data_IF_071072158335
#
_entry.id   IF_071072158335
#
_cell.length_a   1.000
_cell.length_b   1.000
_cell.length_c   1.000
_cell.angle_alpha   90.00
_cell.angle_beta   90.00
_cell.angle_gamma   90.00
#
_symmetry.space_group_name_H-M   'P 1'
#
loop_
_entity.id
_entity.type
_entity.pdbx_description
1 polymer ?
#
# COMPACT_ATOMS: atom_id res chain seq x y z
N UNK A 1 6.51 16.42 -90.53
CA UNK A 1 5.93 15.08 -89.73
C UNK A 1 6.94 15.26 -88.59
N UNK A 2 6.67 15.63 -87.80
CA UNK A 2 7.48 16.07 -86.23
C UNK A 2 6.08 15.27 -85.38
N UNK A 3 6.78 14.36 -84.51
CA UNK A 3 6.26 13.14 -83.28
C UNK A 3 7.06 14.31 -81.97
N UNK A 4 5.71 14.09 -81.08
CA UNK A 4 6.42 14.91 -80.13
C UNK A 4 6.29 13.86 -78.82
N UNK A 5 6.86 13.34 -78.38
CA UNK A 5 6.92 12.22 -77.68
C UNK A 5 6.79 12.79 -75.99
N UNK A 6 5.26 12.90 -75.26
CA UNK A 6 5.57 13.75 -74.06
C UNK A 6 5.77 12.37 -73.25
N UNK A 7 6.83 12.87 -72.38
CA UNK A 7 7.35 11.60 -71.00
C UNK A 7 6.19 11.90 -70.20
N UNK A 8 5.54 11.27 -69.62
CA UNK A 8 4.79 11.14 -68.61
C UNK A 8 5.70 10.80 -67.07
N UNK A 9 5.75 11.70 -66.13
CA UNK A 9 6.40 11.46 -65.31
C UNK A 9 5.55 11.12 -63.58
N UNK A 10 5.69 9.99 -63.57
CA UNK A 10 5.04 9.69 -62.41
C UNK A 10 5.40 9.50 -61.30
N UNK A 11 5.35 10.60 -60.60
CA UNK A 11 5.79 10.44 -58.82
C UNK A 11 5.11 9.59 -57.87
N UNK A 12 5.98 8.52 -57.51
CA UNK A 12 5.75 7.79 -56.34
C UNK A 12 5.85 8.46 -54.92
N UNK A 13 4.37 8.76 -54.87
CA UNK A 13 4.41 9.61 -53.32
C UNK A 13 4.36 8.06 -52.58
N UNK A 14 5.64 7.94 -51.68
CA UNK A 14 5.78 6.75 -50.91
C UNK A 14 5.92 7.36 -49.34
N UNK A 15 4.24 7.61 -48.47
CA UNK A 15 4.29 7.57 -47.55
C UNK A 15 4.23 6.52 -46.68
N UNK A 16 5.79 6.82 -46.03
CA UNK A 16 6.47 6.76 -44.84
C UNK A 16 5.00 6.64 -43.82
N UNK A 17 5.40 5.39 -43.18
CA UNK A 17 3.53 5.31 -42.25
C UNK A 17 4.98 5.12 -40.75
N UNK A 18 5.13 6.42 -39.85
CA UNK A 18 5.62 6.13 -39.19
C UNK A 18 5.00 5.32 -37.70
N UNK A 19 4.63 4.18 -37.62
CA UNK A 19 3.96 3.67 -36.75
C UNK A 19 4.66 4.14 -35.07
N UNK A 20 3.75 5.09 -34.94
CA UNK A 20 4.47 5.57 -33.54
C UNK A 20 3.99 4.33 -32.31
N UNK A 21 4.94 3.16 -32.03
CA UNK A 21 5.04 2.24 -30.78
C UNK A 21 5.09 3.10 -29.71
N UNK A 22 3.84 4.24 -29.12
CA UNK A 22 3.85 4.50 -28.07
C UNK A 22 3.65 3.37 -26.99
N UNK A 23 4.79 2.63 -26.42
CA UNK A 23 4.86 1.56 -25.44
C UNK A 23 4.06 2.34 -24.42
N UNK A 24 3.44 2.35 -24.07
CA UNK A 24 2.44 1.97 -22.73
C UNK A 24 3.39 1.81 -21.57
N UNK A 25 4.08 2.23 -20.88
CA UNK A 25 4.68 2.03 -19.63
C UNK A 25 4.10 0.90 -19.38
N UNK A 26 4.46 -0.02 -18.73
CA UNK A 26 3.88 -1.04 -17.85
C UNK A 26 3.36 -0.19 -16.15
N UNK A 27 1.74 0.00 -15.66
CA UNK A 27 1.91 -0.26 -14.69
C UNK A 27 2.91 -1.04 -13.69
N UNK A 28 2.79 0.24 -12.84
CA UNK A 28 3.68 -0.53 -11.64
C UNK A 28 3.51 -0.19 -10.54
N UNK A 29 3.63 -0.85 -8.85
CA UNK A 29 2.64 -1.01 -7.86
C UNK A 29 3.48 0.39 -6.83
N UNK A 30 2.03 1.00 -6.57
CA UNK A 30 2.38 2.26 -6.12
C UNK A 30 2.09 2.09 -4.62
N UNK A 31 1.07 1.01 -4.05
CA UNK A 31 0.72 0.85 -2.96
C UNK A 31 0.44 -0.79 -2.71
N UNK A 32 0.39 -1.02 -1.68
CA UNK A 32 -0.25 -2.60 -1.03
C UNK A 32 -0.75 -2.89 0.83
N UNK A 33 -2.07 -3.80 0.37
CA UNK A 33 -2.49 -3.86 1.40
C UNK A 33 -1.77 -5.51 2.25
N UNK A 34 -1.48 -5.52 3.37
CA UNK A 34 -0.88 -6.84 3.62
C UNK A 34 -0.85 -6.96 5.49
N UNK A 35 -1.31 -8.34 5.77
CA UNK A 35 -1.47 -8.32 7.31
C UNK A 35 -0.16 -8.30 8.19
N UNK A 36 -0.57 -8.27 9.51
CA UNK A 36 0.48 -7.59 10.14
C UNK A 36 0.47 -9.65 11.40
N UNK A 37 -0.50 -10.18 10.77
CA UNK A 37 -0.71 -11.43 11.74
C UNK A 37 0.20 -12.19 11.40
N UNK A 38 1.45 -13.37 12.47
CA UNK A 38 2.37 -13.96 12.24
C UNK A 38 1.43 -15.55 11.83
N UNK A 39 0.09 -15.60 11.95
CA UNK A 39 -0.37 -16.84 11.44
C UNK A 39 0.10 -16.94 10.04
N UNK A 40 -0.06 -16.09 9.11
CA UNK A 40 -0.41 -16.13 7.54
C UNK A 40 1.28 -15.33 7.25
N UNK A 41 2.38 -15.96 7.74
CA UNK A 41 3.88 -15.16 7.61
C UNK A 41 3.86 -15.96 6.35
N UNK A 42 3.64 -16.84 5.72
CA UNK A 42 3.79 -17.61 4.06
C UNK A 42 3.36 -16.11 3.47
N UNK A 43 2.05 -15.94 3.86
CA UNK A 43 1.25 -15.50 2.72
C UNK A 43 1.81 -13.77 2.68
N UNK A 44 2.77 -13.15 3.79
CA UNK A 44 3.19 -12.17 3.86
C UNK A 44 4.67 -11.78 3.37
N UNK A 45 4.96 -13.42 3.31
CA UNK A 45 6.23 -13.50 2.61
C UNK A 45 6.16 -13.74 0.94
N UNK A 46 4.90 -13.99 0.37
CA UNK A 46 4.97 -14.03 -0.94
C UNK A 46 4.04 -12.59 -1.86
N UNK A 47 4.04 -11.82 -0.77
CA UNK A 47 3.22 -10.24 -0.80
C UNK A 47 4.48 -9.58 -1.51
N UNK A 48 5.75 -9.75 0.01
CA UNK A 48 7.07 -9.19 -0.75
C UNK A 48 7.85 -9.62 -2.08
N UNK A 49 7.75 -10.73 -2.11
CA UNK A 49 8.40 -11.38 -3.46
C UNK A 49 7.31 -10.80 -4.55
N UNK A 50 6.58 -11.26 -4.59
CA UNK A 50 5.29 -9.99 -5.92
C UNK A 50 5.87 -9.05 -5.90
N UNK A 51 5.64 -8.09 -4.84
CA UNK A 51 6.23 -6.96 -5.04
C UNK A 51 7.74 -6.39 -5.43
N UNK A 52 8.37 -7.56 -5.14
CA UNK A 52 9.89 -7.29 -5.22
C UNK A 52 10.25 -7.41 -6.49
N UNK A 53 9.42 -8.39 -7.62
CA UNK A 53 9.63 -8.84 -8.44
C UNK A 53 9.24 -7.54 -10.08
N UNK A 54 8.27 -6.73 -9.37
CA UNK A 54 7.72 -5.78 -10.01
C UNK A 54 8.07 -4.40 -9.89
N UNK A 55 8.40 -4.40 -8.18
CA UNK A 55 9.20 -2.79 -8.32
C UNK A 55 10.56 -2.58 -6.97
N UNK A 56 11.38 -1.92 -7.58
CA UNK A 56 12.54 -1.41 -6.40
C UNK A 56 11.92 -0.04 -5.77
N UNK A 57 11.79 -0.84 -4.64
CA UNK A 57 11.38 0.36 -2.86
C UNK A 57 12.53 1.07 -2.26
N UNK A 58 12.79 2.42 -2.09
CA UNK A 58 13.59 3.16 -1.35
C UNK A 58 12.83 3.47 -0.33
N UNK A 59 11.89 3.96 -0.08
CA UNK A 59 11.06 4.19 1.51
C UNK A 59 9.48 3.48 1.27
N UNK A 60 9.76 2.90 2.23
CA UNK A 60 8.10 2.34 2.16
C UNK A 60 7.88 3.38 3.58
N UNK A 61 6.14 3.98 3.29
CA UNK A 61 5.46 4.46 4.04
C UNK A 61 4.82 3.48 4.62
N UNK A 62 4.44 3.07 5.83
CA UNK A 62 4.19 1.87 6.51
C UNK A 62 2.98 2.61 7.60
N UNK A 63 1.72 2.60 6.99
CA UNK A 63 0.56 3.13 7.81
C UNK A 63 -0.15 1.84 8.84
N UNK A 64 -0.19 1.97 10.13
CA UNK A 64 -0.35 0.51 10.97
C UNK A 64 -1.60 0.86 11.95
N UNK A 65 -2.21 0.49 12.32
CA UNK A 65 -3.43 0.27 13.62
C UNK A 65 -2.26 0.76 14.55
N UNK A 66 -2.35 1.36 16.14
CA UNK A 66 -2.26 1.76 17.18
C UNK A 66 -3.08 0.68 17.70
N UNK A 67 -2.41 -0.41 18.25
CA UNK A 67 -3.26 -1.61 19.15
C UNK A 67 -3.67 -1.80 20.88
N UNK A 68 -2.29 -0.83 20.78
CA UNK A 68 -1.81 -1.15 22.68
C UNK A 68 -2.43 0.65 23.72
N UNK A 69 -2.51 1.76 22.52
CA UNK A 69 -3.44 2.67 23.07
C UNK A 69 -2.22 3.53 23.69
N UNK A 70 -1.00 3.30 23.88
CA UNK A 70 0.16 3.86 24.28
C UNK A 70 0.41 5.54 24.23
N UNK A 71 -0.13 6.21 22.98
CA UNK A 71 -0.20 7.64 22.81
C UNK A 71 -1.70 8.19 22.73
N UNK A 72 -1.80 9.65 23.69
CA UNK A 72 -2.77 10.34 23.53
C UNK A 72 -2.98 11.06 21.87
N UNK A 73 -1.71 10.73 21.69
CA UNK A 73 -2.43 11.77 20.09
C UNK A 73 -2.90 10.40 18.87
N UNK A 74 -3.62 11.12 17.87
CA UNK A 74 -4.45 10.50 16.71
C UNK A 74 -3.73 9.84 15.88
N UNK A 75 -2.11 10.42 15.39
CA UNK A 75 -0.88 9.69 14.83
C UNK A 75 0.44 9.58 15.73
N UNK A 76 0.62 8.47 15.73
CA UNK A 76 2.35 8.52 16.21
C UNK A 76 2.92 8.58 15.03
N UNK A 77 4.24 9.11 14.92
CA UNK A 77 5.60 9.01 13.92
C UNK A 77 7.03 8.46 14.20
N UNK A 78 7.05 7.08 13.88
CA UNK A 78 8.54 6.80 14.28
C UNK A 78 9.76 7.62 13.99
N UNK A 79 10.65 7.67 14.61
CA UNK A 79 12.03 7.67 14.50
C UNK A 79 12.98 6.85 14.97
N UNK A 80 12.43 5.79 15.77
CA UNK A 80 13.57 4.58 15.52
C UNK A 80 13.62 3.58 15.00
N UNK A 81 14.87 3.03 14.86
CA UNK A 81 15.46 1.62 13.74
C UNK A 81 14.79 0.77 14.13
N UNK A 82 14.72 -0.41 13.53
CA UNK A 82 13.51 -1.75 14.07
C UNK A 82 15.07 -3.01 13.49
N UNK A 83 15.57 -3.68 14.87
CA UNK A 83 16.34 -4.42 14.87
C UNK A 83 15.95 -5.73 14.70
N UNK A 84 16.62 -6.42 13.26
CA UNK A 84 16.09 -7.24 12.98
C UNK A 84 17.52 -8.51 12.87
N UNK A 85 16.94 -9.78 13.89
CA UNK A 85 17.91 -10.84 14.76
C UNK A 85 19.44 -10.05 15.42
N UNK A 86 20.21 -10.44 15.09
CA UNK A 86 21.19 -9.77 15.89
C UNK A 86 22.17 -8.81 15.55
N UNK A 87 22.35 -8.31 14.29
CA UNK A 87 23.27 -7.53 12.89
C UNK A 87 22.57 -6.45 12.07
N UNK A 88 20.97 -6.87 11.88
CA UNK A 88 20.68 -6.20 10.58
C UNK A 88 19.58 -4.92 11.23
N UNK A 89 19.01 -4.12 10.91
CA UNK A 89 18.46 -3.14 10.94
C UNK A 89 17.27 -2.83 9.85
N UNK A 90 16.23 -2.15 9.80
CA UNK A 90 15.52 -1.60 9.05
C UNK A 90 15.82 -0.24 9.33
N UNK A 91 16.20 1.30 9.01
CA UNK A 91 16.36 2.59 8.80
C UNK A 91 15.21 3.12 8.81
N UNK A 92 14.56 3.99 9.74
CA UNK A 92 13.68 5.09 9.63
C UNK A 92 14.34 6.18 8.77
N UNK A 93 13.57 7.14 7.34
CA UNK A 93 14.10 7.56 7.17
C UNK A 93 13.64 8.91 7.72
N UNK A 94 14.44 9.24 8.65
CA UNK A 94 14.59 10.52 9.46
C UNK A 94 13.68 11.75 8.56
N UNK A 95 14.30 12.14 7.42
CA UNK A 95 13.91 13.26 6.74
C UNK A 95 12.19 13.20 6.29
N UNK A 96 12.47 12.00 5.91
CA UNK A 96 10.36 12.39 5.66
C UNK A 96 10.12 12.09 6.83
N UNK A 97 10.27 11.38 7.64
CA UNK A 97 9.59 10.68 9.17
C UNK A 97 8.94 11.96 10.42
N UNK A 98 10.15 13.07 9.74
CA UNK A 98 10.05 14.76 10.44
C UNK A 98 9.32 15.41 9.54
N UNK A 99 8.95 15.29 8.35
CA UNK A 99 8.74 15.96 7.29
C UNK A 99 6.80 15.55 7.80
N UNK A 100 6.55 14.65 7.29
CA UNK A 100 5.43 13.96 7.96
C UNK A 100 4.61 14.48 9.59
N UNK A 101 5.71 14.16 10.53
CA UNK A 101 5.18 14.83 11.82
C UNK A 101 5.02 16.26 12.12
N UNK A 102 5.68 17.06 11.08
CA UNK A 102 5.56 18.67 11.26
C UNK A 102 4.41 19.16 10.65
N UNK A 103 4.03 18.03 9.41
CA UNK A 103 2.86 18.56 8.58
C UNK A 103 1.25 17.99 9.68
N UNK A 104 1.65 16.89 10.35
CA UNK A 104 0.60 16.57 11.68
C UNK A 104 0.33 17.15 12.71
N UNK A 105 1.33 18.10 12.67
CA UNK A 105 1.71 18.66 14.00
C UNK A 105 1.57 17.90 15.20
N UNK A 106 2.14 17.15 15.58
CA UNK A 106 1.85 16.15 16.53
C UNK A 106 3.38 16.05 17.48
N UNK A 107 3.65 16.33 18.63
CA UNK A 107 4.53 15.44 19.36
C UNK A 107 5.36 14.47 18.87
N UNK A 108 6.68 14.01 19.11
CA UNK A 108 7.03 12.71 18.97
C UNK A 108 6.42 12.00 20.03
N UNK A 109 6.52 10.75 19.77
CA UNK A 109 5.90 9.22 20.94
C UNK A 109 6.75 8.44 20.61
N UNK A 110 7.98 8.50 21.31
CA UNK A 110 8.70 7.15 21.27
C UNK A 110 8.34 6.26 21.88
N UNK A 111 7.00 6.17 22.60
CA UNK A 111 6.37 4.72 23.59
C UNK A 111 5.59 3.79 22.93
N UNK A 112 5.30 4.21 21.58
CA UNK A 112 4.20 3.44 20.95
C UNK A 112 5.26 2.06 19.91
N UNK A 113 5.71 2.50 19.13
CA UNK A 113 7.26 1.73 18.62
C UNK A 113 7.88 0.46 18.74
N UNK A 114 8.13 0.34 20.16
CA UNK A 114 8.50 -1.05 20.71
C UNK A 114 8.05 -1.53 21.25
N UNK A 115 6.60 -1.77 21.37
CA UNK A 115 5.66 -2.65 21.40
C UNK A 115 4.42 -3.14 19.89
N UNK A 116 4.25 -1.95 19.17
CA UNK A 116 3.88 -1.77 18.38
C UNK A 116 4.12 -3.25 17.01
N UNK A 117 3.03 -4.16 17.31
CA UNK A 117 3.31 -5.42 16.27
C UNK A 117 2.59 -4.98 14.45
N UNK A 118 1.64 -3.99 14.50
CA UNK A 118 1.03 -3.90 12.74
C UNK A 118 2.51 -3.21 12.12
N UNK A 119 3.63 -2.43 13.01
CA UNK A 119 4.67 -2.29 12.19
C UNK A 119 5.96 -3.45 12.05
N UNK A 120 6.24 -3.66 13.28
CA UNK A 120 7.28 -4.48 13.48
C UNK A 120 7.24 -6.34 13.05
N UNK A 121 6.03 -6.25 12.97
CA UNK A 121 5.73 -7.86 12.38
C UNK A 121 6.05 -7.64 10.81
N UNK A 122 6.10 -6.66 9.89
CA UNK A 122 6.73 -6.54 8.51
C UNK A 122 7.80 -5.85 8.38
N UNK A 123 9.21 -5.79 9.34
CA UNK A 123 10.39 -5.34 9.10
C UNK A 123 10.99 -6.86 9.25
N UNK A 124 11.11 -7.49 9.77
CA UNK A 124 11.58 -8.69 8.47
C UNK A 124 11.45 -8.97 6.99
N UNK A 125 10.26 -8.97 6.75
CA UNK A 125 10.51 -9.31 4.74
C UNK A 125 10.52 -7.81 4.35
N UNK A 126 10.99 -6.57 5.15
CA UNK A 126 11.10 -5.37 3.90
C UNK A 126 12.85 -5.42 4.58
N UNK A 127 13.21 -5.52 5.69
CA UNK A 127 14.80 -6.59 5.41
C UNK A 127 15.54 -7.44 4.63
N UNK A 128 14.61 -8.32 4.56
CA UNK A 128 14.61 -9.50 3.54
C UNK A 128 14.86 -9.65 1.91
N UNK A 129 13.96 -8.60 1.39
CA UNK A 129 13.45 -8.39 -0.05
C UNK A 129 13.89 -6.72 -0.60
N UNK A 130 13.90 -5.88 0.27
CA UNK A 130 14.19 -4.11 0.26
C UNK A 130 15.75 -4.37 1.04
N UNK A 131 16.18 -4.89 1.52
CA UNK A 131 17.95 -4.68 2.38
C UNK A 131 18.51 -3.07 2.26
N UNK A 132 17.86 -2.40 1.79
CA UNK A 132 18.56 -0.56 1.65
C UNK A 132 17.36 0.26 1.76
N UNK A 133 16.34 -0.29 1.76
CA UNK A 133 14.85 0.09 1.81
C UNK A 133 14.80 0.98 3.32
N UNK A 134 14.15 2.37 3.45
CA UNK A 134 14.03 3.14 5.00
C UNK A 134 12.61 2.97 4.96
N UNK A 135 12.14 3.09 6.00
CA UNK A 135 10.64 3.01 6.42
C UNK A 135 10.47 4.37 7.11
N UNK A 136 9.06 4.77 6.49
CA UNK A 136 7.86 5.95 7.48
C UNK A 136 7.20 5.56 8.09
N UNK A 137 7.08 5.16 9.07
CA UNK A 137 5.81 4.49 9.68
C UNK A 137 5.27 5.01 10.52
N UNK A 138 3.82 5.30 10.36
CA UNK A 138 2.87 6.13 11.45
C UNK A 138 1.82 5.22 11.69
N UNK A 139 1.34 4.70 12.99
CA UNK A 139 0.79 4.09 13.58
C UNK A 139 -0.52 5.03 13.89
N UNK A 140 -1.51 4.56 13.50
CA UNK A 140 -3.00 5.64 13.62
C UNK A 140 -4.10 5.03 14.97
N UNK A 141 -4.01 5.72 15.94
CA UNK A 141 -5.01 5.86 16.83
C UNK A 141 -6.46 5.64 16.66
N UNK A 142 -7.21 4.47 17.09
CA UNK A 142 -8.48 4.78 17.06
C UNK A 142 -9.77 3.91 16.49
N UNK A 143 -10.72 3.46 16.33
CA UNK A 143 -11.28 3.02 15.25
C UNK A 143 -12.23 4.15 14.67
N UNK A 144 -13.01 3.72 13.00
CA UNK A 144 -13.75 4.10 12.74
C UNK A 144 -14.99 4.06 13.56
N UNK A 145 -16.06 4.86 13.19
CA UNK A 145 -16.43 5.67 13.08
C UNK A 145 -15.15 7.38 13.10
N UNK A 146 -14.86 7.13 14.60
CA UNK A 146 -14.45 7.97 15.10
C UNK A 146 -13.24 8.83 14.76
N UNK A 147 -12.52 7.78 13.98
CA UNK A 147 -11.05 8.65 13.64
C UNK A 147 -11.29 9.34 11.57
N UNK A 148 -12.23 9.10 11.23
CA UNK A 148 -12.20 9.60 9.80
C UNK A 148 -12.16 10.78 9.92
N UNK A 149 -12.39 11.71 10.44
CA UNK A 149 -12.12 13.44 10.63
C UNK A 149 -10.61 13.25 10.87
N UNK A 150 -9.75 12.72 10.62
CA UNK A 150 -7.83 12.66 10.64
C UNK A 150 -7.47 12.05 9.91
N UNK A 151 -8.19 11.59 8.91
CA UNK A 151 -7.77 11.09 7.19
C UNK A 151 -6.93 12.00 6.74
N UNK A 152 -8.21 13.22 6.54
CA UNK A 152 -7.72 13.93 5.83
C UNK A 152 -6.15 14.76 6.33
N UNK A 153 -5.70 14.89 7.52
CA UNK A 153 -4.59 15.54 7.69
C UNK A 153 -3.67 14.67 7.47
N UNK A 154 -3.68 13.61 7.84
CA UNK A 154 -3.09 12.00 7.34
C UNK A 154 -2.45 11.92 5.86
N UNK A 155 -3.69 12.13 5.09
CA UNK A 155 -3.40 12.29 3.40
C UNK A 155 -2.47 13.40 2.86
N UNK A 156 -2.67 14.83 3.87
CA UNK A 156 -2.15 15.72 3.14
C UNK A 156 -0.91 15.44 3.86
N UNK A 157 -0.40 14.87 4.54
CA UNK A 157 1.17 15.15 5.20
C UNK A 157 1.97 13.55 4.22
N UNK A 158 0.86 12.92 3.88
CA UNK A 158 1.70 12.04 3.37
C UNK A 158 1.53 11.73 1.43
N UNK A 159 0.51 12.52 0.91
CA UNK A 159 0.27 12.84 -0.62
C UNK A 159 2.19 13.33 -0.90
N UNK A 160 1.93 14.62 -0.47
CA UNK A 160 3.13 15.23 -1.75
C UNK A 160 4.59 14.39 -2.00
N UNK A 161 4.78 13.21 -0.65
CA UNK A 161 5.71 12.12 -1.13
C UNK A 161 5.36 11.46 -2.24
N UNK A 162 4.22 11.15 -3.13
CA UNK A 162 3.69 10.63 -4.22
C UNK A 162 2.69 11.22 -5.25
N UNK A 163 3.58 12.32 -5.69
CA UNK A 163 3.01 13.35 -6.30
C UNK A 163 3.95 13.00 -7.84
N UNK A 164 5.20 12.99 -7.57
CA UNK A 164 5.80 12.61 -8.67
C UNK A 164 6.06 11.67 -10.08
N UNK A 165 4.67 11.02 -10.21
CA UNK A 165 4.64 10.01 -11.82
C UNK A 165 5.83 9.04 -11.55
N UNK A 166 5.86 8.66 -9.85
CA UNK A 166 6.89 7.20 -10.10
C UNK A 166 7.97 7.15 -10.20
N UNK A 167 8.44 8.55 -10.59
CA UNK A 167 10.05 9.00 -10.23
C UNK A 167 10.52 8.38 -8.70
N UNK A 168 9.82 8.84 -7.54
CA UNK A 168 10.15 8.47 -6.26
C UNK A 168 9.72 7.35 -6.18
N UNK A 169 10.84 6.68 -5.53
CA UNK A 169 10.71 4.56 -5.30
C UNK A 169 10.37 4.53 -4.26
N UNK A 170 8.78 5.57 -3.14
CA UNK A 170 8.06 5.11 -1.96
C UNK A 170 7.33 4.45 -2.50
N UNK A 171 6.82 3.78 -1.93
CA UNK A 171 5.71 2.58 -1.84
C UNK A 171 4.84 3.00 -0.84
N UNK A 172 3.53 2.62 -0.86
CA UNK A 172 2.71 2.89 0.55
C UNK A 172 2.08 1.75 0.82
N UNK A 173 2.54 1.00 2.29
CA UNK A 173 1.96 -0.10 2.56
C UNK A 173 1.17 -0.01 4.03
N UNK A 174 -0.03 -0.64 3.32
CA UNK A 174 -1.31 -0.47 4.74
C UNK A 174 -1.27 -1.38 5.15
N UNK A 175 -0.35 -1.79 6.63
CA UNK A 175 -0.52 -3.17 7.46
C UNK A 175 -1.57 -3.28 8.15
N UNK A 176 -2.67 -3.91 7.61
CA UNK A 176 -4.00 -4.05 8.79
C UNK A 176 -4.69 -5.64 7.92
N UNK A 177 -5.21 -6.42 9.43
CA UNK A 177 -6.25 -7.24 9.01
C UNK A 177 -7.35 -6.69 9.12
N UNK A 178 -8.41 -8.05 8.96
CA UNK A 178 -10.18 -8.02 8.47
C UNK A 178 -10.90 -9.00 9.01
N UNK A 179 -12.32 -8.36 9.18
CA UNK A 179 -13.03 -8.78 9.67
C UNK A 179 -12.71 -9.77 11.11
N UNK A 180 -12.05 -8.80 12.01
CA UNK A 180 -12.21 -9.33 13.55
C UNK A 180 -13.32 -9.73 14.42
N UNK A 181 -13.01 -11.32 15.11
CA UNK A 181 -14.06 -11.54 15.92
C UNK A 181 -15.56 -11.55 15.75
N UNK A 182 -15.58 -12.65 14.35
CA UNK A 182 -16.72 -12.58 14.15
C UNK A 182 -16.97 -14.21 13.32
N UNK A 183 -18.33 -14.58 13.11
CA UNK A 183 -18.63 -16.09 12.65
C UNK A 183 -18.21 -16.49 10.89
N UNK A 184 -18.40 -17.61 10.38
CA UNK A 184 -18.12 -17.83 9.20
C UNK A 184 -18.80 -17.02 8.28
N UNK A 185 -20.07 -16.92 8.52
CA UNK A 185 -21.19 -16.11 7.78
C UNK A 185 -20.85 -14.78 7.62
N UNK A 186 -20.79 -14.00 9.13
CA UNK A 186 -20.33 -12.87 9.31
C UNK A 186 -18.78 -12.41 8.56
N UNK A 187 -18.06 -13.31 8.84
CA UNK A 187 -16.98 -13.00 8.39
C UNK A 187 -16.54 -12.38 6.85
N UNK A 188 -17.47 -13.81 5.64
CA UNK A 188 -17.65 -13.48 4.74
C UNK A 188 -18.68 -12.09 4.32
N UNK A 189 -19.63 -11.72 5.10
CA UNK A 189 -20.15 -10.70 4.78
C UNK A 189 -19.55 -9.23 4.47
N UNK A 190 -18.67 -9.49 5.54
CA UNK A 190 -17.74 -8.31 5.50
C UNK A 190 -16.59 -8.31 4.63
N UNK A 191 -16.13 -9.68 4.16
CA UNK A 191 -14.72 -9.90 3.14
C UNK A 191 -15.64 -9.09 2.00
N UNK A 192 -16.82 -9.81 1.53
CA UNK A 192 -17.50 -9.62 0.22
C UNK A 192 -17.28 -7.94 0.34
N UNK A 193 -17.49 -6.94 1.32
CA UNK A 193 -17.77 -5.71 0.94
C UNK A 193 -16.02 -4.98 1.10
N UNK A 194 -15.73 -5.31 1.88
CA UNK A 194 -14.07 -4.61 1.92
C UNK A 194 -13.49 -5.26 0.50
N UNK A 195 -13.59 -6.31 -0.07
CA UNK A 195 -13.21 -6.90 -1.50
C UNK A 195 -13.50 -5.86 -2.31
N UNK A 196 -14.85 -5.58 -2.51
CA UNK A 196 -14.88 -4.34 -3.17
C UNK A 196 -14.38 -3.20 -3.53
N UNK A 197 -14.14 -3.02 -1.94
CA UNK A 197 -13.28 -1.33 -2.16
C UNK A 197 -11.58 -1.92 -2.35
N UNK A 198 -10.82 -3.01 -1.81
CA UNK A 198 -9.66 -3.51 -2.74
C UNK A 198 -9.70 -3.89 -4.19
N UNK A 199 -10.49 -3.91 -4.87
CA UNK A 199 -10.96 -4.41 -6.29
C UNK A 199 -10.62 -3.06 -6.98
N UNK A 200 -11.22 -2.01 -6.45
CA UNK A 200 -10.87 -0.47 -7.24
C UNK A 200 -10.29 0.38 -6.76
N UNK A 201 -10.41 0.65 -5.46
CA UNK A 201 -9.48 1.70 -4.17
C UNK A 201 -10.22 2.78 -4.65
N UNK A 202 -11.55 2.91 -4.83
CA UNK A 202 -13.09 3.76 -4.60
C UNK A 202 -12.53 4.54 -3.70
N UNK A 203 -12.13 5.93 -3.80
CA UNK A 203 -12.36 6.66 -2.72
C UNK A 203 -13.80 6.80 -1.90
N UNK A 204 -14.76 6.69 -2.15
CA UNK A 204 -16.05 6.55 -1.80
C UNK A 204 -16.21 5.00 -1.01
N UNK A 205 -15.60 4.54 -1.43
CA UNK A 205 -16.09 2.66 -0.81
C UNK A 205 -14.93 2.35 0.44
N UNK A 206 -14.17 3.07 0.61
CA UNK A 206 -13.25 2.36 1.61
C UNK A 206 -13.88 2.32 3.18
N UNK A 207 -14.70 2.99 3.53
CA UNK A 207 -15.68 3.16 4.69
C UNK A 207 -16.04 1.51 4.79
N UNK A 208 -16.39 1.29 3.90
CA UNK A 208 -16.98 -0.26 3.54
C UNK A 208 -16.58 -1.26 4.04
N UNK A 209 -14.79 -1.06 3.74
CA UNK A 209 -13.97 -1.99 4.84
C UNK A 209 -13.94 -1.98 6.01
N UNK A 210 -14.23 -3.23 6.43
CA UNK A 210 -14.04 -4.14 7.80
C UNK A 210 -12.60 -4.55 7.88
N UNK A 211 -11.97 -3.72 8.93
CA UNK A 211 -10.38 -3.72 8.84
C UNK A 211 -10.18 -2.72 10.31
N UNK A 212 -9.14 -3.04 10.68
CA UNK A 212 -8.77 -2.62 11.69
C UNK A 212 -7.86 -1.27 11.78
N UNK A 213 -7.27 -1.06 10.00
CA UNK A 213 -6.88 0.32 9.37
C UNK A 213 -7.58 1.10 8.71
N UNK A 214 -8.76 1.46 8.50
CA UNK A 214 -9.51 2.28 7.91
C UNK A 214 -9.23 3.63 7.22
N UNK A 215 -8.24 4.06 8.17
CA UNK A 215 -7.60 5.57 7.46
C UNK A 215 -6.37 5.26 6.60
N UNK A 216 -5.48 4.11 7.30
CA UNK A 216 -5.06 4.00 6.34
C UNK A 216 -5.81 3.45 4.77
N UNK A 217 -6.87 2.38 4.74
CA UNK A 217 -7.41 2.46 3.40
C UNK A 217 -8.05 3.88 2.85
N UNK A 218 -8.38 5.01 4.15
CA UNK A 218 -8.85 6.50 3.02
C UNK A 218 -7.66 6.77 2.31
N UNK A 219 -6.43 6.65 3.27
CA UNK A 219 -5.03 7.37 2.58
C UNK A 219 -4.93 6.68 1.05
N UNK A 220 -4.71 5.62 0.77
CA UNK A 220 -4.62 4.16 0.24
C UNK A 220 -5.30 5.38 -1.57
N UNK A 221 -7.03 4.95 -1.04
CA UNK A 221 -7.84 5.22 -1.63
C UNK A 221 -7.59 6.42 -2.49
N UNK A 222 -6.53 7.53 -1.46
CA UNK A 222 -6.78 8.91 -2.22
C UNK A 222 -5.09 8.77 -2.89
N UNK A 223 -3.86 8.30 -2.90
CA UNK A 223 -3.02 8.09 -3.01
C UNK A 223 -3.67 7.42 -4.50
N UNK A 224 -4.26 6.54 -4.50
CA UNK A 224 -4.30 5.40 -6.04
C UNK A 224 -5.26 6.39 -6.76
N UNK A 225 -6.07 7.46 -6.78
CA UNK A 225 -7.56 7.54 -6.51
C UNK A 225 -8.03 8.08 -8.50
N UNK A 226 -6.64 7.72 -9.04
CA UNK A 226 -6.88 8.01 -10.36
C UNK A 226 -6.82 6.88 -11.65
N UNK A 227 -7.30 6.08 -11.85
CA UNK A 227 -6.80 4.93 -12.78
C UNK A 227 -6.35 4.03 -12.12
N UNK A 228 -6.95 3.20 -10.84
CA UNK A 228 -6.11 2.13 -9.94
C UNK A 228 -6.13 0.95 -10.97
N UNK A 229 -5.67 -0.18 -11.62
CA UNK A 229 -5.99 -1.43 -11.46
C UNK A 229 -5.34 -1.80 -9.94
N UNK A 230 -5.95 -2.75 -9.45
CA UNK A 230 -5.61 -3.42 -8.34
C UNK A 230 -5.67 -5.23 -8.41
N UNK A 231 -4.57 -5.79 -8.07
CA UNK A 231 -4.43 -7.59 -7.86
C UNK A 231 -4.82 -7.67 -6.40
N UNK A 232 -5.87 -8.69 -5.99
CA UNK A 232 -5.56 -9.60 -4.75
C UNK A 232 -4.48 -10.44 -5.20
N UNK A 233 -3.72 -10.79 -4.17
CA UNK A 233 -2.92 -11.96 -3.90
C UNK A 233 -3.18 -12.94 -3.53
N UNK A 234 -3.88 -12.88 -2.62
CA UNK A 234 -4.59 -13.88 -1.57
C UNK A 234 -5.38 -13.18 -0.42
N UNK A 235 -6.58 -13.73 0.05
CA UNK A 235 -7.61 -13.61 0.51
C UNK A 235 -7.71 -15.02 1.06
N UNK A 236 -7.46 -14.57 2.77
CA UNK A 236 -7.89 -16.39 3.55
C UNK A 236 -8.39 -15.73 4.80
N UNK A 237 -8.42 -17.04 5.80
CA UNK A 237 -9.00 -16.32 7.33
C UNK A 237 -8.48 -17.36 8.11
N UNK A 238 -8.12 -16.86 9.86
CA UNK A 238 -7.55 -17.67 10.67
C UNK A 238 -8.42 -19.05 11.00
N UNK A 239 -9.67 -19.07 10.27
CA UNK A 239 -9.87 -20.68 10.28
C UNK A 239 -9.72 -21.45 9.71
N UNK A 240 -9.47 -21.28 8.15
CA UNK A 240 -8.78 -21.79 7.06
C UNK A 240 -7.36 -22.84 7.76
N UNK A 241 -6.85 -22.03 8.45
CA UNK A 241 -5.32 -22.47 9.18
C UNK A 241 -5.24 -23.37 10.33
N UNK A 242 -6.37 -23.26 11.47
CA UNK A 242 -6.04 -23.87 12.49
C UNK A 242 -7.47 -24.86 12.33
N UNK A 243 -8.54 -24.55 11.49
CA UNK A 243 -9.83 -25.37 11.90
C UNK A 243 -10.80 -25.27 12.55
N UNK A 244 -9.76 -24.33 13.71
CA UNK A 244 -10.64 -23.72 14.95
C UNK A 244 -11.43 -22.62 15.22
N UNK A 245 -12.20 -22.22 15.91
CA UNK A 245 -12.79 -20.68 16.05
C UNK A 245 -13.81 -20.48 14.92
N UNK A 246 -14.69 -21.21 14.73
CA UNK A 246 -15.78 -20.90 13.90
C UNK A 246 -16.35 -19.68 14.17
N UNK A 247 -16.79 -19.11 15.28
CA UNK A 247 -17.35 -18.03 15.79
C UNK A 247 -15.88 -16.96 16.18
N UNK A 248 -15.14 -17.06 15.91
CA UNK A 248 -14.12 -16.14 16.26
C UNK A 248 -12.54 -15.98 15.27
N UNK A 249 -13.05 -15.62 14.31
CA UNK A 249 -12.42 -15.63 12.46
C UNK A 249 -11.96 -13.77 13.03
N UNK A 250 -10.41 -13.71 11.88
CA UNK A 250 -9.80 -12.38 11.52
C UNK A 250 -9.47 -13.12 10.36
N UNK A 251 -9.96 -12.16 9.19
CA UNK A 251 -9.56 -12.82 7.98
C UNK A 251 -8.25 -11.29 7.28
N UNK A 252 -7.78 -12.18 5.89
CA UNK A 252 -6.76 -11.55 5.91
C UNK A 252 -6.25 -11.29 4.24
N UNK A 253 -6.40 -10.37 3.71
CA UNK A 253 -5.98 -9.58 2.27
C UNK A 253 -4.34 -9.37 2.38
N UNK A 254 -4.53 -9.53 0.94
CA UNK A 254 -3.25 -9.31 -0.11
C UNK A 254 -3.31 -8.61 -1.21
N UNK A 255 -2.98 -7.26 -1.30
CA UNK A 255 -3.41 -6.75 -2.59
C UNK A 255 -1.73 -5.78 -2.89
N UNK A 256 -2.19 -6.00 -4.12
CA UNK A 256 -1.02 -4.65 -4.92
C UNK A 256 -2.18 -3.60 -5.54
N UNK A 257 -1.33 -2.25 -5.51
CA UNK A 257 -2.49 -0.92 -6.34
C UNK A 257 -1.43 -0.46 -6.95
N UNK A 258 -2.11 -0.18 -8.39
CA UNK A 258 -1.06 -0.14 -9.66
C UNK A 258 -1.66 1.86 -10.58
N UNK A 259 -0.01 2.42 -10.72
CA UNK A 259 -0.64 3.40 -11.29
C UNK A 259 0.26 3.30 -12.73
#
# INVERSE_FOLDING_TARGET
MHSTFRRTIVLLFTTLLIVSCNKQEAAIPWGGVVSHHTLVDKHIDEFFVSLKEERDVETFFLICPSHYGLSTQEWSVADCSWKIGSDAYVETDLEKSQAVLKSLNVPYDPQVFPVEHGASALMPYIKKYFPRAKVVVVAVRGEPPLNILYNQPLTDAIMPFFNHGGKDKNFLLISSDFSHHSNIAKTKEKDDRSEIFLSEADPKKWVFCSCDNRPGMYLLSRVMSDKTESRILCHTNSYEFTGEGDDDITSYFFALFYK
#
